data_IF_606152794522
#
_entry.id   IF_606152794522
#
_cell.length_a   1.000
_cell.length_b   1.000
_cell.length_c   1.000
_cell.angle_alpha   90.00
_cell.angle_beta   90.00
_cell.angle_gamma   90.00
#
_symmetry.space_group_name_H-M   'P 1'
#
loop_
_entity.id
_entity.type
_entity.pdbx_description
1 polymer ?
#
# COMPACT_ATOMS: atom_id res chain seq x y z
N UNK A 1 14.43 -21.02 -18.53
CA UNK A 1 13.15 -21.97 -17.45
C UNK A 1 13.25 -21.52 -15.76
N UNK A 2 12.64 -20.47 -15.51
CA UNK A 2 12.58 -20.17 -14.43
C UNK A 2 10.84 -18.57 -14.77
N UNK A 3 9.78 -18.67 -14.65
CA UNK A 3 9.03 -19.36 -13.17
C UNK A 3 7.60 -19.34 -13.89
N UNK A 4 6.97 -20.34 -14.08
CA UNK A 4 5.78 -20.67 -14.52
C UNK A 4 4.53 -20.19 -13.65
N UNK A 5 4.81 -20.33 -12.37
CA UNK A 5 4.00 -19.99 -11.21
C UNK A 5 3.53 -18.88 -11.32
N UNK A 6 4.73 -17.99 -10.83
CA UNK A 6 4.21 -16.70 -10.54
C UNK A 6 3.81 -16.04 -11.43
N UNK A 7 3.90 -16.40 -13.26
CA UNK A 7 3.10 -15.72 -13.90
C UNK A 7 2.09 -15.81 -14.27
N UNK A 8 0.96 -17.21 -13.64
CA UNK A 8 -0.27 -17.31 -13.97
C UNK A 8 -1.39 -16.70 -12.87
N UNK A 9 -0.48 -16.48 -12.07
CA UNK A 9 -1.54 -16.05 -11.10
C UNK A 9 -2.22 -14.60 -10.99
N UNK A 10 -3.90 -14.41 -11.15
CA UNK A 10 -4.17 -12.85 -10.75
C UNK A 10 -3.46 -11.74 -9.70
N UNK A 11 -4.02 -10.50 -10.10
CA UNK A 11 -3.84 -9.74 -9.02
C UNK A 11 -4.30 -9.78 -7.82
N UNK A 12 -5.54 -10.47 -8.04
CA UNK A 12 -6.37 -11.08 -6.56
C UNK A 12 -5.81 -12.05 -5.72
N UNK A 13 -4.91 -12.82 -6.29
CA UNK A 13 -4.72 -13.96 -5.63
C UNK A 13 -3.31 -13.40 -4.91
N UNK A 14 -2.72 -12.42 -5.12
CA UNK A 14 -1.62 -11.99 -4.70
C UNK A 14 -2.16 -10.79 -3.87
N UNK A 15 -3.10 -10.15 -3.79
CA UNK A 15 -3.94 -9.44 -2.48
C UNK A 15 -4.42 -10.53 -1.31
N UNK A 16 -4.86 -11.58 -2.25
CA UNK A 16 -5.12 -12.70 -0.86
C UNK A 16 -4.22 -13.21 -0.31
N UNK A 17 -3.23 -13.19 -0.92
CA UNK A 17 -2.14 -13.86 -0.20
C UNK A 17 -1.23 -12.41 0.56
N UNK A 18 -1.22 -11.38 0.50
CA UNK A 18 -1.04 -10.49 1.43
C UNK A 18 -1.69 -10.04 2.70
N UNK A 19 -3.24 -9.96 2.64
CA UNK A 19 -4.30 -10.13 3.43
C UNK A 19 -4.10 -11.45 4.27
N UNK A 20 -4.45 -12.55 3.72
CA UNK A 20 -3.78 -13.85 4.39
C UNK A 20 -2.75 -13.98 5.53
N UNK A 21 -1.21 -13.07 4.74
CA UNK A 21 -0.28 -13.57 5.31
C UNK A 21 -0.25 -12.38 6.57
N UNK A 22 -0.69 -11.00 6.32
CA UNK A 22 -1.02 -10.20 7.24
C UNK A 22 -2.30 -10.91 8.55
N UNK A 23 -2.94 -10.95 8.23
CA UNK A 23 -4.04 -12.07 8.78
C UNK A 23 -3.52 -13.21 10.02
N UNK A 24 -2.87 -13.89 9.15
CA UNK A 24 -1.82 -14.94 9.66
C UNK A 24 -0.60 -14.34 10.98
N UNK A 25 0.02 -13.67 10.86
CA UNK A 25 0.92 -12.30 11.74
C UNK A 25 0.33 -11.85 12.36
N UNK A 26 -0.88 -11.62 12.58
CA UNK A 26 -1.86 -10.64 13.68
C UNK A 26 -2.41 -11.64 14.30
N UNK A 27 -3.00 -12.67 14.12
CA UNK A 27 -3.37 -13.63 14.62
C UNK A 27 -2.32 -14.79 15.69
N UNK A 28 -1.26 -14.65 15.21
CA UNK A 28 0.25 -14.88 16.03
C UNK A 28 0.66 -13.99 17.00
N UNK A 29 0.06 -12.98 16.69
CA UNK A 29 0.73 -11.80 17.37
C UNK A 29 -0.38 -11.92 18.66
N UNK A 30 -1.56 -12.15 18.32
CA UNK A 30 -2.31 -11.77 19.60
C UNK A 30 -2.27 -13.12 20.79
N UNK A 31 -1.73 -14.40 20.11
CA UNK A 31 -1.82 -14.98 21.14
C UNK A 31 -0.17 -15.09 21.69
N UNK A 32 0.35 -13.75 21.67
CA UNK A 32 1.74 -13.70 22.28
C UNK A 32 2.70 -15.11 21.51
N UNK A 33 2.45 -15.76 20.44
CA UNK A 33 3.45 -17.17 20.35
C UNK A 33 4.80 -16.01 19.41
N UNK A 34 4.65 -14.69 18.66
CA UNK A 34 5.58 -13.83 18.11
C UNK A 34 5.82 -12.93 19.11
N UNK A 35 7.35 -12.39 19.16
CA UNK A 35 8.11 -11.44 19.62
C UNK A 35 7.33 -10.05 18.90
N UNK A 36 7.43 -9.00 19.00
CA UNK A 36 6.70 -7.85 18.83
C UNK A 36 7.70 -7.18 17.87
N UNK A 37 9.40 -7.49 17.52
CA UNK A 37 9.75 -7.11 17.17
C UNK A 37 9.53 -8.15 15.51
N UNK A 38 9.83 -9.05 15.83
CA UNK A 38 9.41 -10.98 14.63
C UNK A 38 8.42 -10.51 13.46
N UNK A 39 6.97 -9.98 14.41
CA UNK A 39 5.54 -9.52 13.74
C UNK A 39 6.08 -8.75 12.47
N UNK A 40 6.79 -7.32 13.16
CA UNK A 40 7.07 -6.32 12.33
C UNK A 40 8.20 -6.59 10.95
N UNK A 41 9.07 -7.39 11.38
CA UNK A 41 10.48 -7.96 10.16
C UNK A 41 9.27 -9.52 9.50
N UNK A 42 8.32 -9.68 10.00
CA UNK A 42 7.50 -11.33 9.20
C UNK A 42 6.76 -9.75 8.59
N UNK A 43 6.59 -8.88 8.62
CA UNK A 43 5.34 -7.44 7.56
C UNK A 43 6.33 -7.37 6.60
N UNK A 44 7.97 -6.90 6.94
CA UNK A 44 8.91 -6.28 6.30
C UNK A 44 8.79 -7.62 4.61
N UNK A 45 8.83 -8.67 5.13
CA UNK A 45 8.48 -10.22 4.31
C UNK A 45 7.47 -10.22 3.25
N UNK A 46 6.27 -9.02 3.72
CA UNK A 46 4.64 -8.68 2.94
C UNK A 46 5.07 -7.84 1.71
N UNK A 47 6.61 -6.92 2.15
CA UNK A 47 6.66 -6.52 1.34
C UNK A 47 8.01 -6.89 -0.54
N UNK A 48 8.31 -8.06 0.04
CA UNK A 48 8.53 -8.76 -1.08
C UNK A 48 7.13 -9.48 -1.85
N UNK A 49 5.98 -9.63 -1.64
CA UNK A 49 4.90 -10.21 -2.03
C UNK A 49 4.67 -8.33 -3.51
N UNK A 50 4.69 -7.30 -2.66
CA UNK A 50 4.29 -6.42 -3.40
C UNK A 50 4.86 -6.36 -4.87
N UNK A 51 6.36 -6.43 -5.36
CA UNK A 51 6.94 -6.66 -6.25
C UNK A 51 6.15 -7.80 -7.28
N UNK A 52 5.50 -9.44 -7.31
CA UNK A 52 4.96 -10.04 -8.02
C UNK A 52 3.37 -9.52 -8.35
N UNK A 53 2.56 -8.52 -7.20
CA UNK A 53 1.61 -8.31 -6.98
C UNK A 53 1.66 -7.16 -8.30
N UNK A 54 2.45 -6.18 -8.29
CA UNK A 54 2.77 -4.94 -9.37
C UNK A 54 2.79 -5.82 -10.75
N UNK A 55 3.78 -6.66 -10.54
CA UNK A 55 4.03 -7.18 -12.34
C UNK A 55 2.96 -7.22 -12.13
N UNK A 56 1.80 -8.49 -11.60
CA UNK A 56 0.50 -8.87 -11.90
C UNK A 56 -0.15 -8.03 -12.66
N UNK A 57 -0.52 -6.90 -11.93
CA UNK A 57 -1.12 -5.62 -12.41
C UNK A 57 -1.00 -4.92 -13.80
N UNK A 58 0.43 -4.50 -13.65
CA UNK A 58 0.98 -4.26 -15.28
C UNK A 58 0.65 -4.97 -16.68
N UNK A 59 0.71 -6.20 -15.97
CA UNK A 59 0.15 -7.11 -16.98
C UNK A 59 -1.64 -7.09 -16.95
N UNK A 60 -2.38 -6.82 -16.17
CA UNK A 60 -3.49 -7.04 -16.50
C UNK A 60 -3.67 -5.24 -17.38
N UNK A 61 -3.13 -4.12 -16.82
CA UNK A 61 -3.13 -2.81 -17.78
C UNK A 61 -2.97 -3.31 -19.40
N UNK A 62 -1.90 -4.01 -19.18
CA UNK A 62 -1.30 -4.54 -20.75
C UNK A 62 -2.98 -5.02 -21.84
N UNK A 63 -3.38 -5.69 -20.52
CA UNK A 63 -4.07 -6.57 -21.59
C UNK A 63 -5.61 -6.15 -21.58
N UNK A 64 -6.04 -5.18 -20.43
CA UNK A 64 -7.12 -4.35 -20.74
C UNK A 64 -6.44 -2.91 -21.64
N UNK A 65 -5.50 -3.02 -22.16
CA UNK A 65 -5.18 -1.35 -22.97
C UNK A 65 -4.93 -0.39 -22.53
N UNK A 66 -4.83 -0.14 -21.04
CA UNK A 66 -5.04 0.83 -19.99
C UNK A 66 -3.40 1.07 -19.84
N UNK A 67 -2.33 0.47 -20.55
CA UNK A 67 -0.89 0.59 -20.04
C UNK A 67 -0.80 1.79 -21.12
N UNK A 68 0.43 2.83 -20.61
CA UNK A 68 0.55 4.47 -20.86
C UNK A 68 2.14 3.94 -20.36
N UNK A 69 3.33 4.72 -20.58
CA UNK A 69 4.33 4.58 -20.29
C UNK A 69 4.94 5.56 -18.95
N UNK A 70 3.46 6.49 -19.00
CA UNK A 70 3.44 6.66 -17.50
C UNK A 70 3.15 6.29 -16.21
N UNK A 71 1.99 5.10 -16.72
CA UNK A 71 1.47 4.22 -15.60
C UNK A 71 3.00 3.22 -15.06
N UNK A 72 3.40 2.87 -16.20
CA UNK A 72 4.41 2.14 -15.79
C UNK A 72 6.21 2.94 -15.30
N UNK A 73 5.52 3.41 -15.11
CA UNK A 73 6.95 4.87 -14.64
C UNK A 73 6.58 4.99 -12.79
N UNK A 74 5.60 5.60 -13.07
CA UNK A 74 4.00 5.24 -12.04
C UNK A 74 4.24 4.16 -11.28
N UNK A 75 4.35 2.96 -11.67
CA UNK A 75 4.15 1.62 -11.02
C UNK A 75 5.35 1.18 -10.87
N UNK A 76 6.88 1.49 -11.63
CA UNK A 76 8.45 1.02 -11.05
C UNK A 76 8.28 2.13 -9.32
N UNK A 77 8.19 3.35 -10.18
CA UNK A 77 8.20 4.16 -8.70
C UNK A 77 7.64 4.03 -7.33
N UNK A 78 6.20 3.98 -7.48
CA UNK A 78 5.61 3.44 -6.50
C UNK A 78 6.19 2.01 -5.75
N UNK A 79 6.55 0.86 -6.54
CA UNK A 79 7.08 -0.02 -5.94
C UNK A 79 8.32 0.25 -5.49
N UNK A 80 9.78 1.13 -5.63
CA UNK A 80 10.84 1.67 -4.96
C UNK A 80 10.51 1.76 -3.89
N UNK A 81 9.38 3.15 -3.68
CA UNK A 81 8.82 3.78 -2.74
C UNK A 81 8.34 2.87 -1.41
N UNK A 82 7.53 2.18 -1.97
CA UNK A 82 6.93 0.98 -1.05
C UNK A 82 8.20 0.19 -0.30
N UNK A 83 8.92 -0.27 -1.47
CA UNK A 83 9.97 -0.75 -0.78
C UNK A 83 10.60 -0.10 0.35
N UNK A 84 11.19 0.82 -0.09
CA UNK A 84 12.02 1.80 0.81
C UNK A 84 10.64 2.23 2.07
N UNK A 85 9.80 2.54 1.91
CA UNK A 85 9.20 2.62 2.81
C UNK A 85 9.49 1.40 4.41
N UNK A 86 8.57 -0.11 3.73
CA UNK A 86 8.95 -1.06 4.48
C UNK A 86 10.24 -0.97 5.30
N UNK A 87 11.35 -1.31 4.35
CA UNK A 87 12.99 -0.94 4.90
C UNK A 87 12.83 -0.01 5.61
N UNK A 88 12.43 0.93 5.59
CA UNK A 88 12.97 1.97 6.34
C UNK A 88 11.80 1.99 8.04
N UNK A 89 10.66 1.31 7.80
CA UNK A 89 10.22 1.07 9.39
C UNK A 89 10.80 0.35 9.68
N UNK A 90 11.26 -0.96 9.69
CA UNK A 90 11.65 -2.39 9.74
C UNK A 90 13.12 -1.78 10.64
N UNK A 91 14.07 -1.06 9.67
CA UNK A 91 15.46 -0.68 10.07
C UNK A 91 15.21 0.37 11.43
N UNK A 92 14.22 1.39 11.71
CA UNK A 92 14.21 2.33 12.30
C UNK A 92 13.40 1.28 13.70
N UNK A 93 12.66 0.12 13.51
CA UNK A 93 12.02 -0.14 14.88
C UNK A 93 13.01 -1.34 15.52
N UNK A 94 14.03 -1.54 14.45
CA UNK A 94 15.18 -2.79 14.65
C UNK A 94 15.98 -1.66 15.71
N UNK A 95 16.59 -0.72 14.87
CA UNK A 95 18.06 0.33 15.38
C UNK A 95 17.38 1.10 17.27
N UNK A 96 16.28 0.84 16.80
CA UNK A 96 15.40 1.58 18.28
C UNK A 96 15.69 0.84 19.47
N UNK A 97 15.16 -0.69 18.67
CA UNK A 97 15.00 -1.90 20.09
C UNK A 97 16.32 -1.98 20.54
N UNK A 98 17.48 -2.42 19.64
CA UNK A 98 19.08 -2.60 19.47
C UNK A 98 19.74 -1.65 20.40
N UNK A 99 19.57 -0.23 20.45
CA UNK A 99 20.30 0.15 20.75
C UNK A 99 20.35 1.39 21.76
N UNK A 100 19.08 1.88 22.30
CA UNK A 100 18.89 2.34 23.45
C UNK A 100 19.17 3.72 22.94
N UNK A 101 19.01 3.98 21.71
CA UNK A 101 18.60 5.94 21.47
C UNK A 101 18.52 6.66 21.70
N UNK A 102 19.25 7.45 22.32
CA UNK A 102 18.73 9.08 22.36
C UNK A 102 18.64 10.12 21.99
N UNK A 103 17.58 11.04 22.41
CA UNK A 103 18.75 12.63 21.89
C UNK A 103 18.40 12.51 20.09
N UNK A 104 18.87 13.31 19.68
CA UNK A 104 19.01 13.84 18.07
C UNK A 104 19.19 12.82 17.25
N UNK A 105 19.51 11.59 17.63
CA UNK A 105 19.40 10.78 16.68
C UNK A 105 18.23 9.41 16.53
N UNK A 106 17.35 9.80 17.71
CA UNK A 106 15.68 9.09 17.63
C UNK A 106 15.29 9.49 16.68
N UNK A 107 14.98 11.08 16.36
CA UNK A 107 14.10 11.69 15.92
C UNK A 107 14.89 11.74 13.94
N UNK A 108 16.12 11.27 13.92
CA UNK A 108 16.28 11.12 12.78
C UNK A 108 15.89 9.86 11.80
N UNK A 109 16.39 8.67 12.75
CA UNK A 109 15.48 6.94 12.31
C UNK A 109 14.19 7.73 12.81
N UNK A 110 13.22 7.92 13.84
CA UNK A 110 12.22 7.91 13.60
C UNK A 110 11.24 8.79 12.20
N UNK A 111 12.13 9.72 11.59
CA UNK A 111 11.82 10.09 10.25
C UNK A 111 12.16 9.20 9.50
N UNK A 112 12.86 8.22 9.29
CA UNK A 112 13.36 7.06 8.09
C UNK A 112 12.25 7.00 7.33
N UNK A 113 11.29 6.02 8.17
CA UNK A 113 10.04 5.81 6.94
C UNK A 113 9.49 6.81 6.34
N UNK A 114 9.62 7.96 6.62
CA UNK A 114 8.89 9.26 6.04
C UNK A 114 9.20 9.74 4.78
N UNK A 115 10.83 9.81 4.66
CA UNK A 115 10.73 9.92 3.49
C UNK A 115 10.79 9.48 1.65
N UNK A 116 10.34 8.15 2.27
CA UNK A 116 9.56 7.03 1.14
C UNK A 116 7.99 7.40 0.71
N UNK A 117 7.65 8.16 2.13
CA UNK A 117 5.90 8.62 1.90
C UNK A 117 6.39 9.83 0.80
N UNK A 118 7.05 10.76 1.17
CA UNK A 118 7.08 11.88 0.43
C UNK A 118 7.61 11.61 -1.54
N UNK A 119 8.43 10.52 -1.36
CA UNK A 119 8.37 9.92 -2.75
C UNK A 119 7.28 9.19 -3.19
N UNK A 120 6.67 8.81 -2.89
CA UNK A 120 4.87 8.06 -3.12
C UNK A 120 3.99 9.35 -3.48
N UNK A 121 3.94 10.28 -3.03
CA UNK A 121 2.89 11.28 -3.15
C UNK A 121 3.56 12.25 -4.31
N UNK A 122 4.43 11.79 -4.43
CA UNK A 122 5.74 12.62 -5.49
C UNK A 122 5.69 11.87 -6.91
N UNK A 123 5.61 10.36 -6.71
CA UNK A 123 5.70 10.05 -7.76
C UNK A 123 3.83 9.81 -8.30
N UNK A 124 3.05 10.08 -7.41
CA UNK A 124 1.42 9.83 -8.04
C UNK A 124 1.62 11.35 -8.47
N UNK A 125 2.08 12.54 -8.25
CA UNK A 125 1.82 13.72 -8.43
C UNK A 125 2.77 13.90 -9.80
N UNK A 126 3.88 13.22 -10.08
CA UNK A 126 4.22 13.26 -11.43
C UNK A 126 3.60 12.27 -12.47
N UNK A 127 2.92 11.19 -11.74
CA UNK A 127 1.87 10.41 -12.88
C UNK A 127 1.01 11.11 -13.52
N UNK A 128 0.08 11.88 -12.86
CA UNK A 128 -0.71 12.81 -12.74
C UNK A 128 -0.45 14.12 -14.27
N UNK A 129 0.87 14.28 -13.75
CA UNK A 129 1.03 15.23 -14.45
C UNK A 129 1.49 14.59 -16.16
N UNK A 130 2.57 13.68 -16.07
CA UNK A 130 2.89 12.97 -17.31
C UNK A 130 1.98 12.11 -17.81
N UNK A 131 0.67 11.43 -17.33
CA UNK A 131 -0.42 11.07 -18.13
C UNK A 131 -1.49 11.88 -18.69
N UNK A 132 -1.09 11.58 -20.35
CA UNK A 132 -1.70 11.85 -21.53
C UNK A 132 -3.32 11.67 -21.50
N UNK A 133 -3.25 10.26 -21.25
CA UNK A 133 -4.50 10.04 -21.64
C UNK A 133 -6.15 10.45 -20.24
N UNK A 134 -7.16 11.53 -20.92
CA UNK A 134 -7.41 11.91 -19.74
C UNK A 134 -8.42 11.27 -19.09
N UNK A 135 -8.87 9.85 -19.33
CA UNK A 135 -9.20 9.09 -18.60
C UNK A 135 -8.43 8.12 -17.34
N UNK A 136 -7.47 8.06 -17.95
CA UNK A 136 -6.75 7.43 -16.73
C UNK A 136 -6.17 8.70 -16.07
N UNK A 137 -5.61 9.90 -16.57
CA UNK A 137 -5.47 10.79 -15.30
C UNK A 137 -6.75 10.76 -14.65
N UNK A 138 -7.73 10.90 -14.94
CA UNK A 138 -8.88 11.08 -14.04
C UNK A 138 -9.17 10.04 -12.92
N UNK A 139 -8.81 8.76 -13.72
CA UNK A 139 -8.93 7.82 -12.54
C UNK A 139 -8.06 7.50 -11.81
N UNK A 140 -6.50 8.26 -11.99
CA UNK A 140 -5.42 8.26 -10.99
C UNK A 140 -6.10 9.51 -10.07
N UNK A 141 -6.60 10.52 -10.45
CA UNK A 141 -7.38 11.50 -9.44
C UNK A 141 -8.29 10.87 -8.17
N UNK A 142 -9.30 10.40 -9.15
CA UNK A 142 -10.22 9.80 -7.96
C UNK A 142 -9.85 8.97 -7.46
N UNK A 143 -8.90 7.84 -8.35
CA UNK A 143 -8.70 6.75 -7.25
C UNK A 143 -7.87 7.48 -5.49
N UNK A 144 -7.08 8.32 -5.80
CA UNK A 144 -6.38 9.21 -4.72
C UNK A 144 -7.19 9.95 -3.96
N UNK A 145 -8.15 10.37 -4.18
CA UNK A 145 -9.36 11.08 -3.83
C UNK A 145 -9.90 9.56 -2.60
N UNK A 146 -9.99 8.66 -3.63
CA UNK A 146 -10.88 7.66 -2.82
C UNK A 146 -10.10 6.85 -1.62
N UNK A 147 -8.64 6.91 -1.52
CA UNK A 147 -7.67 6.85 -0.88
C UNK A 147 -7.67 7.39 0.63
N UNK A 148 -7.74 9.18 0.08
CA UNK A 148 -7.65 10.11 1.10
C UNK A 148 -9.24 10.18 2.14
N UNK A 149 -9.84 10.18 1.63
CA UNK A 149 -10.98 9.67 1.92
C UNK A 149 -11.53 8.20 2.74
N UNK A 150 -10.55 7.80 2.29
CA UNK A 150 -10.77 6.10 3.52
C UNK A 150 -9.79 6.51 4.64
N UNK A 151 -8.70 7.12 4.48
CA UNK A 151 -7.65 7.12 5.18
C UNK A 151 -8.06 8.09 5.97
N UNK A 152 -8.78 9.28 5.85
CA UNK A 152 -9.22 10.62 6.86
C UNK A 152 -10.30 9.65 7.56
N UNK A 153 -11.51 9.20 6.93
CA UNK A 153 -12.85 9.29 7.39
C UNK A 153 -11.85 7.82 8.65
N UNK A 154 -11.85 6.45 8.04
CA UNK A 154 -11.16 5.53 9.36
C UNK A 154 -10.42 6.07 10.50
N UNK A 155 -9.28 6.97 10.09
CA UNK A 155 -7.91 7.27 11.21
C UNK A 155 -8.66 8.29 12.22
N UNK A 156 -9.90 9.08 11.66
CA UNK A 156 -11.27 10.11 12.24
C UNK A 156 -11.75 9.35 13.10
N UNK A 157 -12.23 8.19 12.66
CA UNK A 157 -12.84 7.39 13.58
C UNK A 157 -12.40 6.78 14.61
N UNK A 158 -11.37 5.92 14.10
CA UNK A 158 -10.57 5.27 15.13
C UNK A 158 -9.80 6.19 16.20
N UNK A 159 -9.51 7.18 15.72
CA UNK A 159 -9.05 8.22 16.62
C UNK A 159 -10.17 8.68 17.76
N UNK A 160 -10.71 8.52 17.41
CA UNK A 160 -11.96 9.52 18.39
C UNK A 160 -12.52 8.51 19.20
N UNK A 161 -12.32 7.23 19.13
CA UNK A 161 -12.46 5.65 19.47
C UNK A 161 -11.32 5.80 20.72
N UNK A 162 -10.39 6.05 20.51
CA UNK A 162 -9.16 5.89 21.14
C UNK A 162 -8.93 7.04 21.96
N UNK A 163 -9.73 8.47 22.20
CA UNK A 163 -9.49 9.39 22.60
C UNK A 163 -11.15 9.32 24.09
N UNK A 164 -11.99 8.27 23.35
CA UNK A 164 -12.56 7.39 24.44
C UNK A 164 -12.59 6.48 24.99
N UNK A 165 -11.26 6.16 24.77
CA UNK A 165 -10.59 4.47 25.62
C UNK A 165 -11.53 3.43 25.26
N UNK A 166 -11.90 3.62 23.96
CA UNK A 166 -13.21 2.34 23.33
C UNK A 166 -12.09 1.69 22.80
N UNK A 167 -11.25 1.73 22.15
CA UNK A 167 -10.31 0.45 21.39
C UNK A 167 -8.55 1.18 21.47
N UNK A 168 -7.66 -0.02 21.40
CA UNK A 168 -6.79 0.19 21.94
C UNK A 168 -5.70 1.19 20.67
N UNK A 169 -4.48 1.63 21.05
CA UNK A 169 -3.78 2.73 19.80
C UNK A 169 -3.52 1.54 19.02
N UNK A 170 -3.53 2.33 17.89
CA UNK A 170 -3.97 2.08 16.60
C UNK A 170 -2.11 2.28 15.98
N UNK A 171 -1.13 2.26 15.21
CA UNK A 171 0.04 2.61 14.82
C UNK A 171 0.09 3.50 13.76
N UNK A 172 0.15 4.70 13.84
CA UNK A 172 0.50 5.30 12.58
C UNK A 172 0.96 4.84 11.16
N UNK A 173 1.56 4.30 11.18
CA UNK A 173 2.43 3.32 9.99
C UNK A 173 1.29 2.66 9.11
N UNK A 174 0.02 2.37 9.85
CA UNK A 174 -1.15 2.11 8.63
C UNK A 174 -1.69 2.83 7.91
N UNK A 175 -1.09 4.44 8.24
CA UNK A 175 -1.56 5.67 7.05
C UNK A 175 -1.68 5.11 6.00
N UNK A 176 -0.57 4.50 5.30
CA UNK A 176 0.37 4.24 4.13
C UNK A 176 -0.81 3.05 3.21
N UNK A 177 -0.45 2.05 3.73
CA UNK A 177 -1.43 0.13 3.49
C UNK A 177 -3.11 0.87 3.46
N UNK A 178 -3.77 1.65 4.04
CA UNK A 178 -5.28 1.97 4.33
C UNK A 178 -5.24 3.12 3.35
N UNK A 179 -4.70 3.95 3.15
CA UNK A 179 -4.73 5.02 1.90
C UNK A 179 -4.52 4.03 0.65
N UNK A 180 -3.68 3.14 0.57
CA UNK A 180 -3.25 2.31 -0.63
C UNK A 180 -5.27 1.45 -1.06
N UNK A 181 -5.11 0.92 0.05
CA UNK A 181 -6.10 0.42 0.18
C UNK A 181 -7.77 0.68 -0.28
N UNK A 182 -7.92 2.12 -0.16
CA UNK A 182 -8.56 2.85 -0.55
C UNK A 182 -8.96 3.24 -2.50
N UNK A 183 -7.18 3.44 -2.39
CA UNK A 183 -7.23 3.66 -4.02
C UNK A 183 -7.76 2.52 -5.01
N UNK A 184 -7.11 1.19 -4.18
CA UNK A 184 -7.90 0.11 -4.68
C UNK A 184 -9.45 -0.25 -5.14
N UNK A 185 -10.39 0.10 -3.91
CA UNK A 185 -11.21 -0.22 -3.93
C UNK A 185 -11.86 0.70 -4.66
N UNK A 186 -11.50 2.44 -4.70
CA UNK A 186 -12.28 3.36 -5.90
C UNK A 186 -12.02 2.83 -7.27
N UNK A 187 -10.72 2.90 -7.48
CA UNK A 187 -10.38 1.90 -9.09
C UNK A 187 -11.40 0.47 -9.34
N UNK A 188 -11.78 -0.42 -8.38
CA UNK A 188 -12.79 -1.46 -8.13
C UNK A 188 -14.27 -1.03 -8.37
N UNK A 189 -14.63 -0.18 -7.89
CA UNK A 189 -15.85 0.66 -7.69
C UNK A 189 -16.08 0.91 -9.00
N UNK A 190 -15.01 2.18 -9.33
CA UNK A 190 -15.42 2.81 -10.74
C UNK A 190 -15.21 1.44 -12.24
N UNK A 191 -14.67 0.86 -11.93
CA UNK A 191 -14.51 -0.28 -12.86
C UNK A 191 -15.87 -1.19 -13.14
N UNK A 192 -16.89 -1.34 -12.30
CA UNK A 192 -17.92 -2.01 -11.94
C UNK A 192 -18.96 -0.98 -12.39
N UNK A 193 -19.00 0.33 -11.95
CA UNK A 193 -19.69 1.16 -12.52
C UNK A 193 -19.76 1.16 -13.85
N UNK A 194 -18.69 1.31 -14.58
CA UNK A 194 -18.25 1.71 -16.04
C UNK A 194 -19.20 0.34 -17.34
N UNK A 195 -19.11 -0.99 -16.06
CA UNK A 195 -19.58 -2.26 -16.54
C UNK A 195 -21.27 -2.40 -16.63
N UNK A 196 -21.66 -1.63 -15.49
CA UNK A 196 -23.23 -1.76 -15.55
C UNK A 196 -23.69 -1.06 -16.79
N UNK A 197 -23.20 0.37 -16.79
CA UNK A 197 -23.54 1.06 -17.74
C UNK A 197 -23.56 0.35 -18.95
N UNK A 198 -22.59 -0.25 -19.61
CA UNK A 198 -22.60 -0.63 -20.87
C UNK A 198 -23.63 -1.45 -20.88
N UNK A 199 -24.10 -2.50 -19.91
CA UNK A 199 -24.44 -3.50 -20.16
C UNK A 199 -26.24 -3.13 -20.03
N UNK A 200 -26.54 -1.97 -19.27
CA UNK A 200 -27.97 -0.96 -18.95
C UNK A 200 -28.30 -0.50 -20.45
N UNK A 201 -27.09 -0.18 -21.39
CA UNK A 201 -27.36 0.62 -22.61
C UNK A 201 -27.75 -0.24 -23.89
N UNK A 202 -27.13 -1.47 -23.82
CA UNK A 202 -27.21 -2.43 -24.84
C UNK A 202 -28.68 -2.95 -24.52
#
# INVERSE_FOLDING_TARGET
MTDGWIERRSPGFWIGAILGLMGLIAGLSVIDAIGKTTSILLMASTGVLLYPLMKAGERCEDRSGTSSPAVRRYNRGMLAASLAYIAGLGIAVWLTRAAGLEGPILWAIAALPILPIFAMIWVMARYIMDEQDEYLRHLAIMSNMGGLALLMGLASLWGFFEEFELVPHAPGWLSVPVWALGMGLTRWWIARSNRAEQAGGA
#
